data_IF_994558162850
#
_entry.id   IF_994558162850
#
_cell.length_a   1.000
_cell.length_b   1.000
_cell.length_c   1.000
_cell.angle_alpha   90.00
_cell.angle_beta   90.00
_cell.angle_gamma   90.00
#
_symmetry.space_group_name_H-M   'P 1'
#
loop_
_entity.id
_entity.type
_entity.pdbx_description
1 polymer ?
#
# COMPACT_ATOMS: atom_id res chain seq x y z
N UNK A 1 -1.74 16.66 6.63
CA UNK A 1 -0.73 16.80 5.88
C UNK A 1 -1.23 18.36 5.43
N UNK A 2 0.29 19.26 5.30
CA UNK A 2 0.39 20.14 4.11
C UNK A 2 0.90 19.52 3.25
N UNK A 3 1.16 20.86 2.26
CA UNK A 3 1.53 20.24 1.05
C UNK A 3 2.96 19.97 0.59
N UNK A 4 3.98 20.63 1.72
CA UNK A 4 5.41 19.85 1.93
C UNK A 4 5.52 18.73 2.21
N UNK A 5 4.71 18.50 3.21
CA UNK A 5 4.64 17.08 3.15
C UNK A 5 4.49 15.31 2.68
N UNK A 6 3.42 15.92 1.75
CA UNK A 6 2.69 15.93 0.48
C UNK A 6 4.09 15.23 -0.77
N UNK A 7 4.36 16.41 -0.88
CA UNK A 7 5.73 16.42 -1.74
C UNK A 7 6.99 15.48 -1.03
N UNK A 8 7.07 15.70 0.22
CA UNK A 8 8.24 14.89 0.53
C UNK A 8 8.01 13.25 0.42
N UNK A 9 6.85 13.02 1.24
CA UNK A 9 6.32 11.58 1.23
C UNK A 9 6.57 11.30 -0.68
N UNK A 10 5.77 11.97 -1.84
CA UNK A 10 5.89 11.39 -3.01
C UNK A 10 7.40 11.53 -3.33
N UNK A 11 8.69 12.30 -3.33
CA UNK A 11 9.72 11.62 -4.00
C UNK A 11 10.34 11.37 -3.20
N UNK A 12 10.03 11.24 -1.47
CA UNK A 12 11.07 10.02 -0.94
C UNK A 12 10.38 8.58 -1.51
N UNK A 13 9.40 8.56 -1.61
CA UNK A 13 8.81 7.06 -2.13
C UNK A 13 9.22 6.53 -3.48
N UNK A 14 8.90 7.76 -4.44
CA UNK A 14 9.64 7.82 -5.81
C UNK A 14 11.38 7.62 -5.99
N UNK A 15 11.83 7.83 -5.33
CA UNK A 15 13.63 8.02 -4.78
C UNK A 15 13.47 6.44 -4.40
N UNK A 16 13.02 6.05 -3.13
CA UNK A 16 13.73 4.81 -2.62
C UNK A 16 12.83 3.27 -3.35
N UNK A 17 11.57 3.64 -3.74
CA UNK A 17 11.08 2.61 -4.52
C UNK A 17 12.03 2.44 -5.84
N UNK A 18 11.89 3.46 -6.25
CA UNK A 18 12.63 3.19 -7.98
C UNK A 18 14.04 2.88 -7.64
N UNK A 19 14.84 3.56 -6.74
CA UNK A 19 16.14 2.76 -6.64
C UNK A 19 16.41 1.25 -6.11
N UNK A 20 15.57 1.06 -5.15
CA UNK A 20 15.37 -0.50 -5.03
C UNK A 20 15.37 -1.14 -5.94
N UNK A 21 14.06 -1.21 -6.85
CA UNK A 21 13.63 -1.87 -8.10
C UNK A 21 14.23 -1.54 -8.86
N UNK A 22 15.70 -0.13 -9.76
CA UNK A 22 16.71 -0.76 -10.74
C UNK A 22 17.62 -1.46 -9.53
N UNK A 23 18.47 -1.38 -8.65
CA UNK A 23 19.26 -2.62 -8.15
C UNK A 23 18.78 -3.73 -8.12
N UNK A 24 16.95 -4.35 -8.13
CA UNK A 24 16.64 -5.43 -8.82
C UNK A 24 16.69 -6.23 -10.14
N UNK A 25 16.26 -4.92 -10.40
CA UNK A 25 16.22 -5.38 -12.26
C UNK A 25 17.69 -5.28 -12.63
N UNK A 26 18.56 -4.85 -11.87
CA UNK A 26 20.19 -4.89 -12.74
C UNK A 26 20.34 -5.79 -11.82
N UNK A 27 20.42 -6.71 -10.84
CA UNK A 27 21.15 -7.97 -10.56
C UNK A 27 20.15 -9.08 -11.26
N UNK A 28 18.93 -8.92 -11.47
CA UNK A 28 18.35 -10.30 -12.11
C UNK A 28 18.73 -10.18 -13.48
N UNK A 29 19.50 -9.69 -14.53
CA UNK A 29 19.83 -9.70 -15.67
C UNK A 29 21.48 -8.93 -15.60
N UNK A 30 22.13 -9.79 -14.64
CA UNK A 30 23.90 -8.66 -13.88
C UNK A 30 24.31 -8.55 -15.04
N UNK A 31 24.53 -9.78 -15.96
CA UNK A 31 25.72 -10.00 -17.08
C UNK A 31 25.36 -8.98 -18.34
N UNK A 32 23.96 -8.76 -18.75
CA UNK A 32 23.56 -8.28 -19.93
C UNK A 32 23.63 -6.76 -19.56
N UNK A 33 23.75 -6.06 -18.10
CA UNK A 33 24.24 -4.74 -17.76
C UNK A 33 25.19 -4.67 -17.64
N UNK A 34 26.15 -5.05 -17.16
CA UNK A 34 27.42 -5.30 -17.44
C UNK A 34 28.03 -5.24 -18.45
N UNK A 35 28.10 -5.39 -19.23
CA UNK A 35 27.92 -5.55 -20.45
C UNK A 35 28.15 -4.56 -21.48
N UNK A 36 26.53 -4.13 -21.19
CA UNK A 36 25.70 -2.52 -21.69
C UNK A 36 26.79 -1.41 -21.08
N UNK A 37 27.11 -1.37 -19.74
CA UNK A 37 28.03 -0.88 -19.08
C UNK A 37 29.48 -0.30 -19.90
N UNK A 38 30.05 -1.87 -19.99
CA UNK A 38 31.18 -2.13 -20.79
C UNK A 38 31.21 -1.73 -22.24
N UNK A 39 30.41 -1.63 -23.16
CA UNK A 39 30.00 -0.90 -24.05
C UNK A 39 29.82 0.77 -24.49
N UNK A 40 29.29 1.03 -23.14
CA UNK A 40 28.85 2.64 -23.07
C UNK A 40 27.38 2.84 -23.81
N UNK A 41 27.00 1.65 -23.32
CA UNK A 41 25.41 1.45 -23.62
C UNK A 41 24.68 1.46 -22.71
N UNK A 42 23.82 2.71 -22.35
CA UNK A 42 22.93 2.94 -21.37
C UNK A 42 21.47 2.74 -21.54
N UNK A 43 20.36 2.06 -22.37
CA UNK A 43 19.61 2.12 -22.98
C UNK A 43 18.81 1.25 -22.06
N UNK A 44 19.52 -0.36 -21.97
CA UNK A 44 19.14 -1.03 -20.63
C UNK A 44 18.47 -0.83 -19.35
N UNK A 45 20.26 -0.06 -18.84
CA UNK A 45 20.02 0.60 -17.55
C UNK A 45 18.63 1.67 -17.80
N UNK A 46 18.81 2.79 -17.97
CA UNK A 46 17.40 3.65 -18.67
C UNK A 46 15.90 2.88 -18.31
N UNK A 47 15.94 2.04 -19.21
CA UNK A 47 14.24 0.84 -19.01
C UNK A 47 14.35 -0.08 -17.75
N UNK A 48 15.14 -0.20 -16.92
CA UNK A 48 15.20 -0.63 -15.92
C UNK A 48 15.25 0.31 -15.00
N UNK A 49 15.49 1.19 -14.86
CA UNK A 49 14.93 2.47 -13.95
C UNK A 49 13.75 3.02 -14.30
N UNK A 50 13.20 2.88 -15.25
CA UNK A 50 11.95 3.88 -15.59
C UNK A 50 10.76 2.73 -15.36
N UNK A 51 10.92 1.31 -15.72
CA UNK A 51 10.14 0.22 -15.25
C UNK A 51 9.76 0.33 -13.68
N UNK A 52 11.24 0.42 -12.94
CA UNK A 52 11.06 0.54 -11.20
C UNK A 52 10.02 1.78 -11.07
N UNK A 53 10.69 2.87 -11.51
CA UNK A 53 9.93 4.27 -11.40
C UNK A 53 8.31 3.80 -12.07
N UNK A 54 7.88 3.67 -12.90
CA UNK A 54 6.55 3.12 -12.99
C UNK A 54 5.85 1.95 -11.86
N UNK A 55 6.46 1.32 -11.44
CA UNK A 55 5.59 0.25 -10.44
C UNK A 55 5.61 1.73 -9.28
N UNK A 56 6.67 1.97 -9.19
CA UNK A 56 6.65 3.16 -7.83
C UNK A 56 5.69 4.19 -7.56
N UNK A 57 4.95 4.30 -8.92
CA UNK A 57 3.82 5.40 -9.34
C UNK A 57 3.06 4.61 -8.88
N UNK A 58 2.63 3.37 -9.22
CA UNK A 58 1.33 2.89 -9.22
C UNK A 58 1.32 2.64 -7.53
N UNK A 59 2.37 1.77 -6.71
CA UNK A 59 1.96 1.79 -5.16
C UNK A 59 1.74 3.77 -5.02
N UNK A 60 2.14 4.68 -5.03
CA UNK A 60 1.94 5.95 -4.78
C UNK A 60 0.31 6.23 -5.25
N UNK A 61 0.20 5.87 -6.44
CA UNK A 61 -1.22 6.29 -6.66
C UNK A 61 -2.29 5.24 -5.50
N UNK A 62 -1.60 3.97 -5.38
CA UNK A 62 -2.63 2.66 -4.70
C UNK A 62 -2.59 3.42 -2.92
N UNK A 63 -1.78 3.78 -2.53
CA UNK A 63 -1.59 4.27 -1.24
C UNK A 63 -2.35 5.50 -1.29
N UNK A 64 -2.43 5.95 -2.05
CA UNK A 64 -3.89 7.76 -2.09
C UNK A 64 -5.14 7.23 -2.03
N UNK A 65 -5.13 6.15 -2.78
CA UNK A 65 -6.68 5.48 -2.88
C UNK A 65 -6.65 4.75 -2.09
N UNK A 66 -6.03 4.24 -1.00
CA UNK A 66 -6.01 2.98 0.06
C UNK A 66 -6.83 4.37 1.15
N UNK A 67 -5.81 5.39 1.47
CA UNK A 67 -6.17 6.71 2.43
C UNK A 67 -7.62 6.88 2.57
N UNK A 68 -8.28 7.05 0.72
CA UNK A 68 -9.46 7.43 1.13
C UNK A 68 -10.05 6.50 1.29
N UNK A 69 -10.48 5.42 0.84
CA UNK A 69 -11.36 4.27 0.95
C UNK A 69 -11.25 4.01 2.62
N UNK A 70 -9.75 4.07 3.23
CA UNK A 70 -9.97 3.39 4.53
C UNK A 70 -10.94 5.14 5.07
N UNK A 71 -10.52 5.98 4.92
CA UNK A 71 -11.31 7.23 5.55
C UNK A 71 -12.92 6.86 5.19
N UNK A 72 -13.74 6.53 4.21
CA UNK A 72 -15.23 6.48 3.57
C UNK A 72 -15.65 5.10 4.55
N UNK A 73 -14.35 3.99 4.43
CA UNK A 73 -14.66 2.96 4.98
C UNK A 73 -14.96 3.06 6.76
N UNK A 74 -13.85 4.32 7.60
CA UNK A 74 -14.61 4.14 8.89
C UNK A 74 -15.81 5.16 9.28
N UNK A 75 -16.28 5.80 7.96
CA UNK A 75 -17.31 6.86 7.99
C UNK A 75 -18.51 5.91 7.83
N UNK A 76 -18.69 5.00 6.69
CA UNK A 76 -19.67 4.29 6.17
C UNK A 76 -19.96 3.46 7.45
N UNK A 77 -19.02 2.82 7.86
CA UNK A 77 -19.12 1.56 8.87
C UNK A 77 -19.11 2.43 9.91
N UNK A 78 -20.22 2.27 10.96
CA UNK A 78 -20.52 2.74 11.99
C UNK A 78 -19.63 2.29 12.77
N UNK A 79 -18.63 1.57 13.13
CA UNK A 79 -17.73 1.02 13.99
C UNK A 79 -16.34 0.79 13.40
N UNK A 80 -15.11 1.17 13.91
CA UNK A 80 -13.74 0.67 13.85
C UNK A 80 -13.49 -0.96 13.92
N UNK A 81 -14.31 -1.97 15.01
CA UNK A 81 -14.01 -2.99 14.60
C UNK A 81 -14.84 -3.56 13.67
N UNK A 82 -15.88 -2.91 12.88
CA UNK A 82 -17.07 -3.50 12.15
C UNK A 82 -15.76 -3.98 10.84
N UNK A 83 -15.25 -2.29 10.13
CA UNK A 83 -14.37 -2.03 8.98
C UNK A 83 -13.18 -2.80 9.59
N UNK A 84 -12.64 -3.36 10.32
CA UNK A 84 -11.60 -3.93 10.27
C UNK A 84 -11.66 -5.39 10.35
N UNK A 85 -12.71 -5.92 10.88
CA UNK A 85 -13.63 -7.21 10.20
C UNK A 85 -13.56 -7.48 8.42
N UNK A 86 -14.27 -6.64 8.00
CA UNK A 86 -14.56 -6.51 6.40
C UNK A 86 -13.18 -6.53 5.92
N UNK A 87 -12.29 -5.47 6.73
CA UNK A 87 -10.32 -5.61 6.22
C UNK A 87 -9.43 -7.36 6.07
N UNK A 88 -10.28 -7.92 7.25
CA UNK A 88 -9.81 -9.44 7.90
C UNK A 88 -10.30 -10.15 6.26
N UNK A 89 -11.74 -10.07 6.08
CA UNK A 89 -12.31 -10.93 4.65
C UNK A 89 -11.33 -10.75 3.14
N UNK A 90 -11.39 -9.39 3.05
CA UNK A 90 -10.79 -8.95 1.87
C UNK A 90 -9.16 -9.27 2.06
N UNK A 91 -8.36 -10.06 3.12
CA UNK A 91 -7.10 -10.18 3.11
C UNK A 91 -7.35 -11.74 2.66
N UNK A 92 -8.52 -12.22 3.20
CA UNK A 92 -8.47 -13.60 3.11
C UNK A 92 -8.76 -13.64 1.50
N UNK A 93 -9.19 -12.91 0.59
CA UNK A 93 -9.96 -13.17 -0.58
C UNK A 93 -8.75 -13.05 -1.30
N UNK A 94 -7.93 -12.03 -1.20
CA UNK A 94 -6.97 -11.58 -2.18
C UNK A 94 -5.85 -12.27 -1.93
N UNK A 95 -5.70 -13.71 -0.75
CA UNK A 95 -4.70 -14.72 -0.53
C UNK A 95 -5.04 -15.42 -1.32
N UNK A 96 -6.13 -15.67 -1.54
CA UNK A 96 -7.09 -16.57 -2.13
C UNK A 96 -7.28 -16.89 -3.78
N UNK A 97 -7.13 -15.26 -3.99
CA UNK A 97 -7.80 -15.17 -5.27
C UNK A 97 -6.29 -15.48 -6.03
N UNK A 98 -4.83 -14.37 -5.29
CA UNK A 98 -3.76 -14.65 -5.92
C UNK A 98 -2.76 -16.30 -5.95
N UNK A 99 -3.39 -16.94 -5.20
CA UNK A 99 -3.17 -18.81 -4.93
C UNK A 99 -4.15 -19.57 -6.29
N UNK A 100 -5.50 -18.87 -5.88
CA UNK A 100 -6.74 -20.13 -6.77
C UNK A 100 -6.68 -19.68 -8.27
N UNK A 101 -6.62 -18.26 -8.62
CA UNK A 101 -7.03 -17.91 -10.44
C UNK A 101 -5.35 -17.79 -10.41
N UNK A 102 -4.78 -18.00 -10.18
CA UNK A 102 -2.98 -18.09 -10.54
C UNK A 102 -3.01 -19.41 -11.37
N UNK A 103 -3.48 -20.39 -10.17
CA UNK A 103 -3.42 -21.83 -10.45
C UNK A 103 -4.47 -22.23 -11.46
N UNK A 104 -5.47 -21.88 -11.46
CA UNK A 104 -6.47 -21.81 -12.76
C UNK A 104 -5.72 -21.83 -14.12
N UNK A 105 -5.34 -20.88 -13.90
CA UNK A 105 -4.82 -19.99 -15.35
C UNK A 105 -3.29 -20.13 -16.10
N UNK A 106 -2.77 -20.95 -15.30
CA UNK A 106 -1.38 -21.38 -15.39
C UNK A 106 -1.25 -22.89 -15.01
N UNK A 107 -1.75 -23.55 -14.53
CA UNK A 107 -1.33 -25.13 -13.96
C UNK A 107 -1.68 -25.80 -14.96
N UNK A 108 -0.39 -26.46 -15.51
CA UNK A 108 -0.38 -26.78 -16.68
C UNK A 108 -0.32 -28.54 -15.94
N UNK A 109 -1.27 -29.13 -15.55
CA UNK A 109 -1.05 -30.65 -14.51
C UNK A 109 -0.91 -30.21 -13.02
N UNK A 110 0.20 -29.10 -12.52
CA UNK A 110 0.83 -29.04 -11.54
C UNK A 110 -0.40 -28.67 -10.49
N UNK A 111 0.30 -29.10 -9.08
CA UNK A 111 -0.25 -29.14 -7.61
C UNK A 111 -0.29 -27.96 -7.34
N UNK A 112 -1.91 -27.33 -6.74
CA UNK A 112 -2.31 -25.55 -6.01
C UNK A 112 -1.35 -25.64 -5.34
N UNK A 113 -0.64 -26.28 -4.25
CA UNK A 113 -0.11 -26.58 -3.26
C UNK A 113 1.20 -25.21 -4.00
N UNK A 114 1.97 -26.00 -4.75
CA UNK A 114 3.17 -24.79 -5.49
C UNK A 114 2.73 -23.41 -5.27
N UNK A 115 1.34 -22.87 -5.69
CA UNK A 115 0.74 -21.23 -5.96
C UNK A 115 0.19 -21.23 -4.77
N UNK A 116 0.61 -21.36 -3.33
CA UNK A 116 0.70 -21.01 -1.99
C UNK A 116 1.71 -19.96 -1.61
N UNK A 117 2.96 -20.70 -2.34
CA UNK A 117 4.15 -20.07 -1.48
C UNK A 117 3.85 -18.43 -2.09
N UNK A 118 3.55 -17.60 -3.26
CA UNK A 118 3.61 -16.45 -3.02
C UNK A 118 2.96 -15.53 -1.70
N UNK A 119 1.41 -16.05 -2.21
CA UNK A 119 0.96 -15.33 -0.87
C UNK A 119 1.01 -15.72 0.75
N UNK A 120 1.82 -17.09 0.79
CA UNK A 120 2.72 -17.06 2.07
C UNK A 120 3.38 -16.11 2.06
N UNK A 121 4.73 -15.34 1.72
CA UNK A 121 5.87 -14.92 1.94
C UNK A 121 4.91 -13.33 1.45
N UNK A 122 4.09 -12.81 1.12
CA UNK A 122 3.42 -11.62 0.71
C UNK A 122 2.99 -11.60 2.27
N UNK A 123 2.21 -12.19 2.90
CA UNK A 123 1.11 -12.49 3.98
C UNK A 123 2.80 -12.16 5.14
N UNK A 124 3.85 -13.36 5.48
CA UNK A 124 4.77 -13.25 6.32
C UNK A 124 5.49 -11.75 5.84
N UNK A 125 5.71 -11.14 4.78
CA UNK A 125 6.17 -9.88 4.92
C UNK A 125 5.41 -8.97 5.09
N UNK A 126 4.18 -8.65 4.88
CA UNK A 126 2.77 -7.62 4.94
C UNK A 126 2.68 -8.34 6.72
N UNK A 127 2.78 -9.36 7.43
CA UNK A 127 2.71 -9.17 8.75
C UNK A 127 4.20 -8.79 9.34
N UNK A 128 4.99 -8.72 9.12
CA UNK A 128 6.18 -8.12 9.71
C UNK A 128 5.70 -7.01 9.57
N UNK A 129 5.82 -5.89 8.31
CA UNK A 129 5.44 -4.47 8.47
C UNK A 129 4.27 -4.13 9.22
N UNK A 130 3.46 -4.71 9.42
CA UNK A 130 2.04 -4.70 10.15
C UNK A 130 2.30 -4.57 11.46
N UNK A 131 3.74 -5.63 12.29
CA UNK A 131 3.98 -5.68 13.57
C UNK A 131 4.62 -4.36 13.61
N UNK A 132 5.95 -4.19 12.83
CA UNK A 132 6.41 -2.61 12.79
C UNK A 132 5.44 -1.78 13.21
N UNK A 133 4.51 -1.32 11.95
CA UNK A 133 3.87 0.21 12.15
C UNK A 133 2.84 0.07 13.76
N UNK A 134 2.37 -0.70 14.20
CA UNK A 134 1.98 -1.33 15.06
C UNK A 134 2.64 -0.88 16.28
N UNK A 135 3.58 -1.09 16.37
CA UNK A 135 4.74 -1.07 17.60
C UNK A 135 4.72 0.53 17.98
N UNK A 136 5.05 1.08 16.65
CA UNK A 136 5.22 2.54 16.04
C UNK A 136 4.31 3.60 16.77
N UNK A 137 3.05 3.09 16.35
CA UNK A 137 1.76 4.14 16.71
C UNK A 137 0.79 3.17 17.24
N UNK A 138 -0.36 2.70 17.09
CA UNK A 138 -1.37 1.66 18.17
C UNK A 138 -1.54 0.25 17.76
N UNK A 139 -2.01 -0.39 18.57
CA UNK A 139 -2.53 -1.64 17.53
C UNK A 139 -3.30 -1.89 16.75
N UNK A 140 -4.28 -0.51 16.59
CA UNK A 140 -5.46 -0.49 16.09
C UNK A 140 -5.31 0.03 14.61
N UNK A 141 -3.47 0.22 14.79
CA UNK A 141 -3.35 0.29 12.93
C UNK A 141 -2.51 -1.13 12.31
N UNK A 142 -2.64 -2.27 12.88
CA UNK A 142 -2.26 -3.44 12.63
C UNK A 142 -3.23 -3.82 11.44
N UNK A 143 -4.18 -4.45 11.26
CA UNK A 143 -4.84 -5.02 10.35
C UNK A 143 -5.32 -3.66 9.23
N UNK A 144 -5.37 -2.56 9.40
CA UNK A 144 -5.36 -1.28 8.07
C UNK A 144 -4.09 -1.32 7.54
N UNK A 145 -3.08 -1.90 8.16
CA UNK A 145 -1.83 -1.74 7.42
C UNK A 145 -1.35 -3.41 6.90
N UNK A 146 -1.69 -4.30 7.44
CA UNK A 146 -1.54 -5.98 6.90
C UNK A 146 -2.89 -5.84 5.80
N UNK A 147 -3.75 -5.07 5.42
CA UNK A 147 -4.82 -5.06 4.70
C UNK A 147 -4.49 -4.36 3.34
N UNK A 148 -3.72 -3.15 3.67
CA UNK A 148 -2.46 -2.25 3.02
C UNK A 148 -1.64 -3.06 2.07
N UNK A 149 -0.78 -4.07 3.00
CA UNK A 149 0.53 -4.27 2.39
C UNK A 149 0.25 -5.33 1.32
N UNK A 150 -1.64 -6.35 1.85
CA UNK A 150 -1.64 -7.55 1.33
C UNK A 150 -2.51 -7.16 -0.42
N UNK A 151 -3.72 -6.39 0.09
CA UNK A 151 -4.67 -6.49 -0.67
C UNK A 151 -4.57 -4.88 -1.33
N UNK A 152 -4.11 -4.27 -1.43
CA UNK A 152 -3.79 -2.83 -2.39
C UNK A 152 -2.62 -3.24 -3.05
N UNK A 153 -1.15 -3.74 -2.32
CA UNK A 153 -0.61 -4.44 -3.11
C UNK A 153 -0.68 -5.34 -4.09
N UNK A 154 -1.48 -6.25 -4.14
CA UNK A 154 -1.94 -7.83 -4.53
C UNK A 154 -2.79 -6.52 -6.08
N UNK A 155 -3.09 -5.79 -5.76
CA UNK A 155 -4.36 -5.18 -7.18
C UNK A 155 -3.09 -4.18 -7.59
N UNK A 156 -2.27 -3.81 -7.43
CA UNK A 156 -1.52 -3.14 -8.12
C UNK A 156 -0.64 -4.11 -8.39
N UNK A 157 -0.24 -5.17 -8.03
CA UNK A 157 0.63 -6.25 -8.95
C UNK A 157 -0.02 -6.99 -9.84
N UNK A 158 -1.53 -6.72 -9.82
CA UNK A 158 -1.99 -7.91 -10.88
C UNK A 158 -1.80 -7.50 -12.64
N UNK A 159 -0.88 -6.77 -12.88
CA UNK A 159 -0.67 -5.97 -14.38
C UNK A 159 0.53 -7.16 -14.51
N UNK A 160 1.59 -8.10 -13.46
CA UNK A 160 2.32 -8.52 -13.71
C UNK A 160 2.12 -10.26 -13.43
N UNK A 161 1.05 -10.38 -12.32
CA UNK A 161 0.30 -11.56 -12.28
C UNK A 161 -0.03 -11.73 -12.77
N UNK A 162 -0.67 -11.42 -13.92
CA UNK A 162 -1.44 -11.62 -15.64
C UNK A 162 -0.25 -12.39 -16.39
N UNK A 163 0.89 -12.29 -15.92
CA UNK A 163 2.06 -12.76 -17.38
C UNK A 163 2.47 -14.09 -16.31
N UNK A 164 3.07 -15.10 -16.92
CA UNK A 164 4.14 -16.14 -16.49
C UNK A 164 5.68 -16.34 -16.90
N UNK A 165 5.96 -14.84 -16.43
CA UNK A 165 7.05 -14.68 -16.18
C UNK A 165 7.97 -14.38 -14.79
N UNK A 166 8.66 -15.18 -14.56
CA UNK A 166 9.12 -14.74 -12.67
C UNK A 166 10.09 -13.57 -12.81
N UNK A 167 10.99 -13.39 -13.88
CA UNK A 167 11.77 -11.93 -13.48
C UNK A 167 10.83 -10.42 -13.58
N UNK A 168 9.98 -10.33 -14.36
CA UNK A 168 8.77 -9.54 -14.43
C UNK A 168 8.14 -9.56 -13.26
N UNK A 169 7.66 -10.67 -12.72
CA UNK A 169 6.47 -10.68 -11.46
C UNK A 169 7.69 -10.35 -10.47
N UNK A 170 8.77 -10.46 -10.31
CA UNK A 170 10.08 -10.07 -9.36
C UNK A 170 10.30 -8.30 -9.45
N UNK A 171 10.40 -8.46 -10.69
CA UNK A 171 10.81 -6.72 -11.16
C UNK A 171 9.51 -5.55 -10.84
N UNK A 172 8.07 -6.15 -10.37
CA UNK A 172 7.42 -5.46 -10.36
C UNK A 172 7.09 -5.83 -8.81
N UNK A 173 7.13 -6.45 -7.90
CA UNK A 173 6.80 -6.39 -6.69
C UNK A 173 7.73 -5.88 -5.94
N UNK A 174 9.05 -5.60 -6.18
CA UNK A 174 10.04 -5.36 -5.02
C UNK A 174 9.98 -3.97 -5.18
N UNK A 175 10.09 -3.45 -6.44
CA UNK A 175 9.43 -1.52 -5.85
C UNK A 175 8.35 -1.27 -5.50
N UNK A 176 7.26 -2.35 -5.71
CA UNK A 176 5.74 -2.24 -5.05
C UNK A 176 5.55 -2.46 -3.58
N UNK A 177 6.40 -3.39 -3.31
CA UNK A 177 7.00 -3.40 -1.24
C UNK A 177 7.62 -2.66 -1.00
N UNK A 178 8.81 -1.83 -1.79
CA UNK A 178 9.49 -1.06 -0.94
C UNK A 178 8.92 0.68 -0.88
N UNK A 179 7.79 1.04 -1.91
CA UNK A 179 7.62 1.87 -1.95
C UNK A 179 6.34 1.79 -1.06
N UNK A 180 4.87 0.42 -0.69
CA UNK A 180 4.17 0.77 0.08
C UNK A 180 5.11 0.59 1.44
N UNK A 181 5.83 0.05 1.58
CA UNK A 181 6.26 -0.31 2.68
C UNK A 181 6.83 1.08 3.26
N UNK A 182 7.89 2.17 2.74
CA UNK A 182 8.27 3.00 2.88
C UNK A 182 6.90 4.28 3.16
N UNK A 183 5.80 4.13 2.32
CA UNK A 183 4.89 5.20 2.67
C UNK A 183 3.81 5.08 3.86
N UNK A 184 3.46 3.78 4.28
CA UNK A 184 2.92 3.32 5.31
C UNK A 184 3.45 3.63 6.60
N UNK A 185 4.91 3.14 6.87
CA UNK A 185 5.55 3.83 7.74
C UNK A 185 6.07 4.67 7.85
N UNK A 186 5.78 5.95 7.04
CA UNK A 186 6.69 6.86 6.99
C UNK A 186 5.26 8.16 7.39
N UNK A 187 4.51 7.81 6.87
CA UNK A 187 2.89 8.38 6.90
C UNK A 187 2.86 9.34 8.51
N UNK A 188 3.21 8.23 9.04
CA UNK A 188 2.47 8.70 10.91
C UNK A 188 3.36 9.78 11.41
N UNK A 189 5.23 9.30 10.94
CA UNK A 189 6.03 10.42 11.43
C UNK A 189 5.71 12.04 10.57
N UNK A 190 5.24 12.14 9.31
CA UNK A 190 4.72 13.17 9.10
C UNK A 190 3.13 13.87 9.74
N UNK A 191 2.82 13.05 10.58
CA UNK A 191 1.78 13.32 11.15
C UNK A 191 1.78 13.46 12.71
N UNK A 192 2.67 13.19 12.99
CA UNK A 192 2.88 13.56 14.43
C UNK A 192 2.53 14.67 15.05
N UNK A 193 1.56 14.56 16.27
CA UNK A 193 1.52 15.42 17.57
C UNK A 193 1.83 16.33 18.06
N UNK A 194 2.36 16.77 18.64
CA UNK A 194 2.97 17.73 19.69
C UNK A 194 3.50 16.74 20.83
N UNK A 195 2.59 15.69 20.82
CA UNK A 195 2.59 14.39 21.82
C UNK A 195 3.19 13.52 21.91
N UNK A 196 3.88 13.06 20.66
CA UNK A 196 4.21 12.13 19.81
C UNK A 196 3.53 11.19 19.45
N UNK A 197 1.83 10.90 19.72
CA UNK A 197 1.27 10.04 19.48
C UNK A 197 0.41 10.08 18.63
N UNK A 198 0.18 9.30 17.37
CA UNK A 198 -1.12 9.36 17.16
C UNK A 198 -2.49 9.08 17.37
N UNK A 199 -3.35 9.75 17.06
CA UNK A 199 -4.75 9.34 17.81
C UNK A 199 -5.11 8.05 17.12
N UNK A 200 -5.81 7.22 18.20
CA UNK A 200 -6.22 5.93 17.39
C UNK A 200 -7.47 6.19 16.74
N UNK A 201 -7.78 4.78 15.83
CA UNK A 201 -8.95 4.95 14.44
C UNK A 201 -10.37 5.46 15.71
N UNK A 202 -10.11 4.88 16.72
CA UNK A 202 -12.00 4.94 17.64
C UNK A 202 -11.81 6.86 18.07
N UNK A 203 -10.66 6.77 18.31
CA UNK A 203 -10.60 8.11 19.05
C UNK A 203 -10.60 9.80 17.43
N UNK A 204 -10.05 9.23 16.14
CA UNK A 204 -10.82 9.93 15.01
C UNK A 204 -12.13 9.86 14.66
N UNK A 205 -12.74 8.69 14.84
CA UNK A 205 -13.93 8.50 14.69
C UNK A 205 -15.16 9.16 15.69
N UNK A 206 -14.69 9.39 16.82
CA UNK A 206 -15.50 10.37 17.68
C UNK A 206 -15.17 11.55 17.43
N UNK A 207 -13.99 12.41 17.48
CA UNK A 207 -13.30 13.81 16.65
C UNK A 207 -14.18 13.61 15.37
N UNK A 208 -14.43 13.27 14.75
CA UNK A 208 -15.43 13.20 13.13
C UNK A 208 -16.89 13.28 13.35
N UNK A 209 -17.18 12.19 14.73
CA UNK A 209 -18.84 12.61 14.91
C UNK A 209 -18.91 13.75 15.88
N UNK A 210 -18.10 14.41 16.47
CA UNK A 210 -18.18 15.48 17.12
C UNK A 210 -18.30 16.65 16.56
N UNK A 211 -17.39 16.93 15.02
CA UNK A 211 -17.59 17.77 14.58
C UNK A 211 -18.75 17.91 12.95
N UNK A 212 -19.30 16.87 12.98
CA UNK A 212 -20.84 16.40 12.43
C UNK A 212 -21.40 17.13 13.19
N UNK A 213 -21.77 16.67 14.32
CA UNK A 213 -22.76 17.17 15.51
C UNK A 213 -22.84 18.92 15.64
N UNK A 214 -21.77 18.82 16.13
CA UNK A 214 -21.25 20.77 15.79
C UNK A 214 -22.13 21.38 14.53
N UNK A 215 -22.16 20.95 13.66
CA UNK A 215 -22.45 21.13 12.03
C UNK A 215 -23.55 21.83 12.41
N UNK A 216 -24.11 19.99 12.54
CA UNK A 216 -25.70 19.65 12.46
C UNK A 216 -26.38 21.15 13.71
N UNK A 217 -25.69 21.20 14.84
CA UNK A 217 -26.32 22.13 15.88
C UNK A 217 -26.47 23.90 15.07
N UNK A 218 -25.00 24.03 14.30
CA UNK A 218 -25.05 25.00 13.90
C UNK A 218 -25.72 25.78 12.85
N UNK A 219 -25.80 24.81 11.65
CA UNK A 219 -26.80 24.90 10.54
C UNK A 219 -28.64 24.64 11.22
N UNK A 220 -29.11 24.10 12.31
CA UNK A 220 -29.72 24.48 13.57
C UNK A 220 -30.03 25.28 13.48
N UNK A 221 -29.48 26.11 13.82
CA UNK A 221 -29.81 27.38 14.76
C UNK A 221 -29.29 28.64 13.91
N UNK A 222 -29.09 28.28 12.56
CA UNK A 222 -28.93 29.51 11.32
C UNK A 222 -30.53 29.42 10.55
N UNK A 223 -31.04 28.26 11.16
CA UNK A 223 -32.67 27.97 9.95
C UNK A 223 -33.36 28.37 11.39
N UNK A 224 -33.35 28.28 12.20
CA UNK A 224 -34.53 28.94 13.68
C UNK A 224 -34.09 30.65 13.31
N UNK A 225 -32.68 31.11 13.29
CA UNK A 225 -32.43 32.64 13.34
C UNK A 225 -32.85 33.07 11.44
N UNK A 226 -33.29 32.45 10.83
CA UNK A 226 -33.65 33.14 9.31
C UNK A 226 -35.36 32.70 9.50
N UNK A 227 -36.09 31.61 9.92
CA UNK A 227 -37.22 32.05 10.17
C UNK A 227 -38.44 32.83 11.37
N UNK A 228 -37.16 33.79 12.20
CA UNK A 228 -37.49 34.74 12.88
C UNK A 228 -37.45 36.09 12.27
#
# INVERSE_FOLDING_TARGET
>A
MNSRKVVFLFNSTLLIGTGFGFLMGFFLDFQTHINDLANLNFAGLTVVAITAAIWTVIAQMGFFAYLTIHRFGLGMFKSASLWNKVQIVLIAFALFDLMFFRWLVFADGESIVGYAVMPILLLIYSWIVAVIKSRETNYSAFVPTLFFMVVVTTIEWVPALTQNDMTFIINAIVPLLVANTWQILVLHRLHEQPNGKQPSTKADQERDRKITAATKQKKKGKKQKRAK
#
